data_IF_188974627292
#
_entry.id   IF_188974627292
#
_cell.length_a   1.000
_cell.length_b   1.000
_cell.length_c   1.000
_cell.angle_alpha   90.00
_cell.angle_beta   90.00
_cell.angle_gamma   90.00
#
_symmetry.space_group_name_H-M   'P 1'
#
loop_
_entity.id
_entity.type
_entity.pdbx_description
1 polymer ?
#
# COMPACT_ATOMS: atom_id res chain seq x y z
N UNK A 1 -7.25 -1.42 12.39
CA UNK A 1 -6.78 -1.95 10.46
C UNK A 1 -7.60 -3.09 10.00
N UNK A 2 -8.22 -3.95 10.96
CA UNK A 2 -8.81 -5.14 10.24
C UNK A 2 -10.51 -4.43 8.76
N UNK A 3 -10.54 -3.18 9.24
CA UNK A 3 -11.37 -2.55 8.61
C UNK A 3 -11.21 -1.89 7.86
N UNK A 4 -9.15 -1.70 7.58
CA UNK A 4 -8.87 -1.10 6.35
C UNK A 4 -8.43 -1.65 5.55
N UNK A 5 -7.76 -3.06 6.28
CA UNK A 5 -7.54 -4.38 5.16
C UNK A 5 -8.55 -5.06 4.41
N UNK A 6 -9.83 -5.09 5.20
CA UNK A 6 -10.86 -4.98 4.60
C UNK A 6 -11.14 -4.53 3.33
N UNK A 7 -11.88 -3.18 3.64
CA UNK A 7 -12.33 -2.32 2.53
C UNK A 7 -11.12 -1.53 1.25
N UNK A 8 -9.84 -2.07 2.02
CA UNK A 8 -8.54 -2.26 0.92
C UNK A 8 -8.29 -3.03 0.18
N UNK A 9 -8.24 -4.36 0.41
CA UNK A 9 -8.45 -5.86 -0.43
C UNK A 9 -9.98 -6.04 -1.35
N UNK A 10 -11.10 -5.32 -0.79
CA UNK A 10 -12.61 -5.31 -1.99
C UNK A 10 -12.23 -4.19 -2.65
N UNK A 11 -11.35 -3.34 -2.35
CA UNK A 11 -11.82 -2.43 -3.26
C UNK A 11 -13.02 -1.43 -2.84
N UNK A 12 -12.95 -1.23 -1.65
CA UNK A 12 -14.41 -0.35 -1.10
C UNK A 12 -14.40 0.87 -1.05
N UNK A 13 -14.35 1.68 -1.59
CA UNK A 13 -14.34 2.97 -1.60
C UNK A 13 -15.09 4.03 -0.07
N UNK A 14 -15.77 3.40 -0.32
CA UNK A 14 -17.07 3.94 1.16
C UNK A 14 -16.37 3.76 2.16
N UNK A 15 -16.33 2.42 2.57
CA UNK A 15 -15.10 1.57 3.46
C UNK A 15 -13.88 2.48 4.05
N UNK A 16 -13.32 2.90 2.69
CA UNK A 16 -12.08 3.87 2.93
C UNK A 16 -12.05 4.93 3.35
N UNK A 17 -13.33 5.76 2.82
CA UNK A 17 -13.40 7.31 3.35
C UNK A 17 -13.94 6.91 4.62
N UNK A 18 -14.64 5.94 5.24
CA UNK A 18 -14.69 6.23 6.41
C UNK A 18 -13.53 5.98 7.51
N UNK A 19 -12.42 5.67 7.22
CA UNK A 19 -11.35 5.38 7.79
C UNK A 19 -10.17 6.53 7.62
N UNK A 20 -10.16 6.84 6.68
CA UNK A 20 -9.15 7.66 6.23
C UNK A 20 -9.76 8.89 6.39
N UNK A 21 -8.34 9.79 6.81
CA UNK A 21 -8.34 11.23 6.21
C UNK A 21 -9.01 12.03 5.28
N UNK A 22 -9.65 13.22 5.12
CA UNK A 22 -9.33 13.95 3.74
C UNK A 22 -8.57 13.75 3.15
N UNK A 23 -7.77 14.46 3.75
CA UNK A 23 -6.15 14.56 3.29
C UNK A 23 -5.59 13.32 3.10
N UNK A 24 -5.66 12.23 3.33
CA UNK A 24 -4.65 10.60 2.99
C UNK A 24 -4.01 11.06 2.36
N UNK A 25 -3.27 10.32 2.45
CA UNK A 25 -1.59 10.55 1.31
C UNK A 25 -1.17 8.72 1.30
N UNK A 26 -0.84 8.36 0.28
CA UNK A 26 0.00 7.04 -0.02
C UNK A 26 1.02 7.06 -0.61
N UNK A 27 2.26 7.19 0.20
CA UNK A 27 3.76 7.26 -0.05
C UNK A 27 4.16 6.08 -0.79
N UNK A 28 4.32 6.01 -2.23
CA UNK A 28 4.43 4.66 -2.29
C UNK A 28 6.17 4.33 -3.18
N UNK A 29 6.64 2.95 -2.71
CA UNK A 29 7.80 2.53 -3.00
C UNK A 29 8.44 2.71 -4.72
N UNK A 30 7.90 3.31 -5.44
CA UNK A 30 8.44 3.49 -6.52
C UNK A 30 7.95 5.06 -6.80
N UNK A 31 8.64 5.91 -7.88
CA UNK A 31 8.52 7.20 -7.99
C UNK A 31 8.51 6.95 -9.55
N UNK A 32 7.98 7.95 -10.77
CA UNK A 32 8.00 8.27 -11.58
C UNK A 32 9.21 8.41 -11.98
N UNK A 33 10.49 8.30 -12.89
CA UNK A 33 11.71 9.79 -13.54
C UNK A 33 11.09 10.54 -13.67
N UNK A 34 10.67 11.16 -13.77
CA UNK A 34 9.97 12.80 -13.53
C UNK A 34 10.11 13.37 -12.22
N UNK A 35 9.18 12.20 -11.12
CA UNK A 35 9.65 12.61 -10.21
C UNK A 35 9.57 12.08 -8.93
N UNK A 36 11.50 12.67 -9.16
CA UNK A 36 12.17 12.20 -8.44
C UNK A 36 12.33 12.63 -7.07
N UNK A 37 10.94 12.79 -6.12
CA UNK A 37 10.73 12.88 -4.65
C UNK A 37 11.55 12.19 -4.07
N UNK A 38 12.12 12.10 -2.92
CA UNK A 38 12.57 10.68 -1.66
C UNK A 38 10.99 10.23 -1.39
N UNK A 39 9.92 10.79 -1.44
CA UNK A 39 9.20 9.95 -0.82
C UNK A 39 8.64 8.83 -1.94
N UNK A 40 8.87 8.86 -3.37
CA UNK A 40 8.52 8.17 -4.50
C UNK A 40 6.98 8.84 -5.03
N UNK A 41 6.07 7.80 -5.36
CA UNK A 41 4.79 8.80 -6.01
C UNK A 41 3.94 8.78 -5.02
N UNK A 42 2.95 9.98 -4.97
CA UNK A 42 2.11 10.27 -3.73
C UNK A 42 0.94 9.99 -4.78
N UNK A 43 0.08 9.00 -3.69
CA UNK A 43 -1.25 9.38 -4.27
C UNK A 43 -2.10 10.48 -3.27
N UNK A 44 -3.38 11.30 -3.68
CA UNK A 44 -3.78 12.31 -2.73
C UNK A 44 -5.15 11.35 -2.27
N UNK A 45 -5.41 11.50 -1.57
CA UNK A 45 -7.49 10.85 -1.14
C UNK A 45 -7.64 9.61 -1.58
N UNK A 46 -8.48 8.97 -1.62
CA UNK A 46 -9.31 7.69 -1.60
C UNK A 46 -9.41 7.44 -3.38
N UNK A 47 -9.36 8.51 -4.00
CA UNK A 47 -9.99 8.22 -5.42
C UNK A 47 -8.69 7.84 -6.08
N UNK A 48 -7.44 8.45 -5.59
CA UNK A 48 -5.95 8.32 -6.61
C UNK A 48 -5.59 6.51 -5.73
N UNK A 49 -6.25 6.21 -4.84
CA UNK A 49 -5.80 5.05 -4.09
C UNK A 49 -6.78 3.95 -4.32
N UNK A 50 -7.97 4.53 -5.18
CA UNK A 50 -8.68 3.65 -5.90
C UNK A 50 -8.24 3.46 -7.33
N UNK A 51 -7.91 3.94 -8.13
CA UNK A 51 -7.13 4.29 -9.34
C UNK A 51 -6.48 2.95 -9.17
N UNK A 52 -5.48 3.17 -8.07
CA UNK A 52 -3.87 2.40 -8.23
C UNK A 52 -4.28 1.47 -7.87
N UNK A 53 -5.23 0.74 -7.47
CA UNK A 53 -6.12 -0.67 -6.49
C UNK A 53 -6.88 -1.45 -8.11
N UNK A 54 -7.01 -0.58 -8.64
CA UNK A 54 -7.88 -0.92 -9.87
C UNK A 54 -6.69 -1.49 -11.27
N UNK A 55 -6.06 0.03 -11.26
CA UNK A 55 -4.33 -0.73 -12.00
C UNK A 55 -3.96 -1.58 -11.53
N UNK A 56 -3.56 -1.91 -10.46
CA UNK A 56 -2.71 -3.30 -9.84
C UNK A 56 -3.61 -4.73 -10.37
N UNK A 57 -5.12 -4.36 -9.99
CA UNK A 57 -5.94 -5.70 -10.40
C UNK A 57 -6.08 -6.08 -11.91
N UNK A 58 -5.51 -4.78 -12.91
CA UNK A 58 -6.04 -5.26 -14.21
C UNK A 58 -4.47 -5.78 -14.65
N UNK A 59 -3.01 -5.05 -14.22
CA UNK A 59 -1.80 -5.34 -14.92
C UNK A 59 -0.99 -6.25 -14.32
N UNK A 60 -1.60 -6.51 -12.44
CA UNK A 60 -0.61 -7.51 -11.99
C UNK A 60 -1.29 -8.60 -11.76
N UNK A 61 -0.75 -10.00 -12.10
CA UNK A 61 -0.99 -11.38 -11.89
C UNK A 61 -0.22 -12.31 -10.82
N UNK A 62 -1.23 -13.54 -10.62
CA UNK A 62 -0.65 -14.42 -9.58
C UNK A 62 0.17 -13.58 -8.44
N UNK A 63 -0.48 -13.25 -7.58
CA UNK A 63 -0.04 -11.82 -6.79
C UNK A 63 -0.77 -13.13 -5.64
N UNK A 64 0.60 -13.55 -4.50
CA UNK A 64 0.53 -13.80 -3.58
C UNK A 64 1.23 -12.62 -1.99
N UNK A 65 -0.17 -13.23 -0.96
CA UNK A 65 0.60 -12.31 0.74
C UNK A 65 1.09 -13.28 1.55
N UNK A 66 2.17 -13.42 2.42
CA UNK A 66 2.59 -14.22 3.15
C UNK A 66 3.21 -13.43 4.54
N UNK A 67 3.13 -14.12 5.46
CA UNK A 67 3.89 -13.63 7.08
C UNK A 67 3.26 -11.93 7.10
N UNK A 68 1.92 -12.31 7.21
CA UNK A 68 0.99 -10.68 7.53
C UNK A 68 1.78 -10.73 9.20
N UNK A 69 2.35 -9.93 9.79
CA UNK A 69 2.32 -9.47 11.11
C UNK A 69 1.92 -7.78 11.52
N UNK A 70 1.02 -7.63 12.03
CA UNK A 70 0.83 -6.63 12.63
C UNK A 70 1.30 -5.79 13.72
N UNK A 71 1.97 -4.49 14.17
CA UNK A 71 2.41 -4.26 15.42
C UNK A 71 1.62 -2.96 15.25
N UNK A 72 1.00 -2.92 17.16
CA UNK A 72 1.12 -1.13 16.93
C UNK A 72 2.22 0.13 17.57
N UNK A 73 2.13 0.96 17.09
CA UNK A 73 3.35 1.81 17.74
C UNK A 73 2.84 3.26 17.89
N UNK A 74 1.97 2.96 19.18
CA UNK A 74 1.17 4.54 19.71
C UNK A 74 0.38 4.92 18.39
N UNK A 75 0.68 6.21 17.76
CA UNK A 75 0.19 6.67 16.51
C UNK A 75 0.38 6.74 14.91
N UNK A 76 1.50 5.38 15.50
CA UNK A 76 1.28 4.31 13.82
C UNK A 76 1.06 3.00 14.53
N UNK A 77 0.73 2.35 13.32
CA UNK A 77 0.79 1.24 12.85
C UNK A 77 2.02 0.26 11.72
N UNK A 78 2.46 -0.18 12.34
CA UNK A 78 3.72 -0.97 11.70
C UNK A 78 2.75 -2.43 10.91
N UNK A 79 3.06 -2.35 9.68
CA UNK A 79 2.65 -4.09 8.88
C UNK A 79 3.86 -4.05 8.01
N UNK A 80 4.06 -5.68 8.72
CA UNK A 80 5.63 -6.31 7.61
C UNK A 80 4.59 -7.60 7.14
N UNK A 81 4.73 -7.81 6.20
CA UNK A 81 4.51 -8.86 5.03
C UNK A 81 5.55 -9.15 3.99
N UNK A 82 5.29 -10.78 3.62
CA UNK A 82 6.28 -10.93 1.67
C UNK A 82 5.02 -10.41 0.71
N UNK A 83 5.30 -9.99 -0.52
CA UNK A 83 4.58 -10.92 -1.73
C UNK A 83 5.43 -10.68 -2.51
N UNK A 84 4.34 -11.49 -3.66
CA UNK A 84 5.19 -12.09 -4.81
C UNK A 84 4.03 -12.00 -6.06
N UNK A 85 4.21 -11.87 -7.13
CA UNK A 85 3.53 -12.36 -8.41
C UNK A 85 4.47 -11.65 -9.92
N UNK A 86 4.01 -11.56 -10.80
CA UNK A 86 3.55 -10.86 -12.02
C UNK A 86 3.87 -9.28 -12.15
N UNK A 87 4.33 -8.30 -12.53
CA UNK A 87 3.93 -7.15 -12.72
C UNK A 87 3.58 -7.24 -14.31
N UNK A 88 2.93 -5.48 -15.08
CA UNK A 88 2.51 -5.41 -16.18
C UNK A 88 3.26 -5.95 -17.75
N UNK A 89 4.63 -5.74 -16.98
CA UNK A 89 5.22 -6.95 -18.21
C UNK A 89 5.45 -8.50 -18.17
N UNK A 90 4.79 -9.20 -17.30
CA UNK A 90 5.24 -10.51 -16.67
C UNK A 90 6.10 -10.80 -15.86
N UNK A 91 6.88 -9.75 -15.92
CA UNK A 91 8.27 -9.55 -14.79
C UNK A 91 8.02 -9.86 -13.22
N UNK A 92 8.55 -11.07 -12.85
CA UNK A 92 8.31 -11.81 -11.18
C UNK A 92 9.14 -10.40 -10.20
N UNK A 93 8.19 -10.46 -9.29
CA UNK A 93 8.66 -9.73 -8.37
C UNK A 93 8.52 -10.58 -7.39
N UNK A 94 9.07 -10.36 -6.15
CA UNK A 94 9.31 -11.07 -5.06
C UNK A 94 10.02 -10.29 -3.70
N UNK A 95 9.24 -9.65 -3.01
CA UNK A 95 9.54 -8.57 -2.07
C UNK A 95 8.99 -8.61 -0.63
N UNK A 96 9.76 -7.89 0.22
CA UNK A 96 9.55 -7.90 1.27
C UNK A 96 9.13 -6.68 1.92
N UNK A 97 7.92 -6.32 2.57
CA UNK A 97 6.84 -4.58 2.55
C UNK A 97 7.12 -4.73 3.65
N UNK A 98 7.06 -3.13 3.78
CA UNK A 98 7.09 -2.68 5.15
C UNK A 98 6.15 -1.48 5.08
N UNK A 99 4.61 -1.37 5.30
CA UNK A 99 3.66 -0.49 5.59
C UNK A 99 3.49 0.02 6.88
N UNK A 100 4.06 1.63 6.89
CA UNK A 100 3.62 2.49 8.18
C UNK A 100 2.23 3.12 7.82
N UNK A 101 1.36 3.40 8.98
CA UNK A 101 0.07 3.43 8.97
C UNK A 101 0.19 4.59 9.89
N UNK A 102 1.02 6.18 9.67
CA UNK A 102 0.50 7.11 10.72
C UNK A 102 -1.12 7.74 10.97
N UNK A 103 -1.46 7.74 12.12
CA UNK A 103 -2.76 7.97 12.86
C UNK A 103 -3.26 9.45 13.33
N UNK A 104 -4.11 9.87 13.13
CA UNK A 104 -4.72 10.84 13.67
C UNK A 104 -5.73 11.29 14.19
N UNK A 105 -6.98 11.71 15.38
CA UNK A 105 -7.96 11.48 15.50
C UNK A 105 -9.20 9.79 15.18
N UNK A 106 -8.12 8.62 15.44
CA UNK A 106 -8.57 7.53 15.12
C UNK A 106 -8.69 7.02 13.33
N UNK A 107 -8.36 8.23 12.86
CA UNK A 107 -7.99 8.07 10.98
C UNK A 107 -6.65 7.85 10.60
N UNK A 108 -6.55 7.09 9.21
CA UNK A 108 -5.28 6.81 8.94
C UNK A 108 -5.13 8.20 7.90
N UNK A 109 -3.88 9.26 8.04
CA UNK A 109 -3.54 10.17 7.47
C UNK A 109 -2.48 9.65 6.24
N UNK A 110 -2.11 8.57 7.19
CA UNK A 110 -1.06 8.80 5.76
C UNK A 110 -0.56 7.02 5.92
N UNK A 111 0.22 6.96 4.76
CA UNK A 111 0.36 4.96 4.69
C UNK A 111 1.71 5.18 3.71
N UNK A 112 2.82 5.18 4.26
CA UNK A 112 4.07 4.93 3.58
C UNK A 112 4.53 3.47 3.34
N UNK A 113 4.55 2.77 2.07
CA UNK A 113 4.82 1.69 1.63
C UNK A 113 6.62 1.87 1.50
N UNK A 114 7.00 0.67 1.51
CA UNK A 114 8.74 0.54 1.18
C UNK A 114 9.14 -0.81 1.27
N UNK A 115 9.31 -1.16 -0.49
CA UNK A 115 9.79 -2.72 -0.51
C UNK A 115 11.39 -3.07 -0.39
N UNK A 116 11.98 -4.45 -0.06
CA UNK A 116 13.04 -4.70 -0.15
C UNK A 116 12.79 -5.91 -1.20
N UNK A 117 13.29 -5.70 -2.37
CA UNK A 117 13.31 -6.88 -3.19
C UNK A 117 14.08 -8.13 -2.39
N UNK A 118 13.80 -9.70 -2.55
CA UNK A 118 14.41 -10.71 -2.52
C UNK A 118 14.95 -11.60 -3.40
N UNK A 119 16.00 -12.15 -2.91
CA UNK A 119 16.68 -13.17 -4.25
C UNK A 119 15.31 -13.94 -4.13
N UNK A 120 15.39 -14.20 -5.61
CA UNK A 120 14.94 -15.99 -6.50
C UNK A 120 15.75 -16.54 -5.72
N UNK A 121 15.66 -17.70 -4.62
CA UNK A 121 16.32 -18.75 -4.63
C UNK A 121 15.83 -20.00 -4.92
#
# INVERSE_FOLDING_TARGET
>A
MTQFRRAYGSADAAGLRAILTEDFEWHMHYGAAADQTPTGRVLSGVDAMMEELQWRRKYWSNIEYDNLVERPANDLVLQTFTTKGLDQSGAPFHVNVVDLYAVRDEKIYRKDTYWKQMSFR
#
